data_IF_680083673282
#
_entry.id   IF_680083673282
#
_cell.length_a   1.000
_cell.length_b   1.000
_cell.length_c   1.000
_cell.angle_alpha   90.00
_cell.angle_beta   90.00
_cell.angle_gamma   90.00
#
_symmetry.space_group_name_H-M   'P 1'
#
loop_
_entity.id
_entity.type
_entity.pdbx_description
1 polymer ?
#
# COMPACT_ATOMS: atom_id res chain seq x y z
N UNK A 1 9.31 -2.42 -4.02
CA UNK A 1 7.85 -2.62 -3.75
C UNK A 1 7.09 -1.50 -4.23
N UNK A 2 5.70 -1.53 -4.07
CA UNK A 2 4.89 -0.16 -5.00
C UNK A 2 5.04 1.01 -4.33
N UNK A 3 5.52 2.13 -5.14
CA UNK A 3 6.20 3.44 -4.76
C UNK A 3 5.25 4.38 -5.43
N UNK A 4 3.90 4.34 -6.05
CA UNK A 4 3.03 4.95 -6.78
C UNK A 4 1.76 5.58 -5.82
N UNK A 5 1.53 6.33 -6.26
CA UNK A 5 0.45 7.25 -6.07
C UNK A 5 0.25 7.53 -4.53
N UNK A 6 -1.14 7.38 -3.76
CA UNK A 6 -1.35 7.20 -2.19
C UNK A 6 0.18 6.59 -1.84
N UNK A 7 -0.36 5.02 -1.78
CA UNK A 7 0.73 4.61 -1.02
C UNK A 7 2.21 4.83 -0.72
N UNK A 8 2.86 5.27 -2.67
CA UNK A 8 4.02 5.96 -2.68
C UNK A 8 4.25 7.08 -1.78
N UNK A 9 3.33 7.84 -1.52
CA UNK A 9 3.21 9.12 -0.65
C UNK A 9 3.19 9.25 0.67
N UNK A 10 2.28 8.41 0.97
CA UNK A 10 2.47 7.83 2.47
C UNK A 10 4.05 7.15 2.83
N UNK A 11 4.50 6.16 2.27
CA UNK A 11 5.57 5.44 2.53
C UNK A 11 6.67 6.19 2.59
N UNK A 12 6.81 7.88 1.66
CA UNK A 12 7.47 8.63 1.86
C UNK A 12 7.09 9.66 3.07
N UNK A 13 6.28 9.82 3.15
CA UNK A 13 6.25 10.79 4.48
C UNK A 13 5.99 10.55 5.58
N UNK A 14 6.13 8.92 5.99
CA UNK A 14 5.55 8.72 7.30
C UNK A 14 6.70 7.11 7.62
N UNK A 15 7.72 6.99 6.34
CA UNK A 15 8.31 6.00 6.50
C UNK A 15 8.26 4.72 6.98
N UNK A 16 6.66 4.53 6.39
CA UNK A 16 5.87 2.89 6.38
C UNK A 16 5.77 2.22 5.06
N UNK A 17 5.80 0.89 5.06
CA UNK A 17 5.75 0.03 3.94
C UNK A 17 4.61 0.37 3.24
N UNK A 18 4.62 0.11 1.74
CA UNK A 18 2.93 0.91 1.29
C UNK A 18 2.35 -0.16 1.68
N UNK A 19 1.15 0.88 2.19
CA UNK A 19 -0.04 -0.19 2.27
C UNK A 19 -1.20 -0.58 1.38
N UNK A 20 -1.12 -0.13 0.58
CA UNK A 20 -1.91 -0.22 -0.86
C UNK A 20 -2.34 -1.45 -1.31
N UNK A 21 -1.45 -2.40 -1.23
CA UNK A 21 -1.50 -3.77 -1.75
C UNK A 21 -2.66 -4.73 -0.07
N UNK A 22 -1.82 -4.36 0.99
CA UNK A 22 -2.58 -4.81 2.11
C UNK A 22 -3.90 -4.66 2.04
N UNK A 23 -3.86 -2.97 2.08
CA UNK A 23 -5.45 -2.49 1.87
C UNK A 23 -5.98 -3.44 0.92
N UNK A 24 -6.10 -3.37 -0.10
CA UNK A 24 -6.56 -4.38 -0.95
C UNK A 24 -7.20 -5.79 -0.85
N UNK A 25 -6.06 -6.38 -0.47
CA UNK A 25 -6.29 -7.98 0.47
C UNK A 25 -7.16 -8.27 1.12
N UNK A 26 -6.98 -6.75 2.43
CA UNK A 26 -7.85 -6.41 3.86
C UNK A 26 -9.31 -6.44 2.82
N UNK A 27 -9.27 -6.03 2.34
CA UNK A 27 -10.84 -5.53 1.71
C UNK A 27 -11.28 -6.14 0.81
N UNK A 28 -10.68 -7.79 0.32
CA UNK A 28 -11.06 -8.70 -0.20
C UNK A 28 -11.46 -9.73 0.45
N UNK A 29 -10.77 -10.06 1.75
CA UNK A 29 -11.70 -10.48 2.93
C UNK A 29 -12.08 -10.02 3.62
N UNK A 30 -13.10 -9.06 3.64
CA UNK A 30 -13.78 -8.25 4.64
C UNK A 30 -15.81 -8.60 3.94
N UNK A 31 -16.13 -8.43 4.41
CA UNK A 31 -17.56 -8.28 3.52
C UNK A 31 -17.81 -7.27 2.73
N UNK A 32 -17.92 -7.10 1.78
CA UNK A 32 -18.18 -6.51 0.92
C UNK A 32 -19.79 -5.17 0.92
N UNK A 33 -20.47 -5.75 1.61
CA UNK A 33 -21.47 -4.91 2.18
C UNK A 33 -21.81 -4.28 2.93
N UNK A 34 -20.70 -4.51 3.63
CA UNK A 34 -20.58 -3.42 4.87
C UNK A 34 -20.10 -2.28 4.73
N UNK A 35 -20.77 -0.98 5.25
CA UNK A 35 -20.54 0.44 4.98
C UNK A 35 -19.09 0.58 5.45
N UNK A 36 -18.22 -0.09 6.39
CA UNK A 36 -16.83 0.14 6.34
C UNK A 36 -15.93 -0.34 5.51
N UNK A 37 -16.42 -1.65 4.51
CA UNK A 37 -15.70 -2.26 3.82
C UNK A 37 -15.63 -1.18 2.25
N UNK A 38 -16.95 -0.01 2.00
CA UNK A 38 -17.16 0.49 1.16
C UNK A 38 -16.12 2.05 1.49
N UNK A 39 -15.91 2.27 2.84
CA UNK A 39 -15.03 3.20 3.26
C UNK A 39 -13.66 3.34 2.53
N UNK A 40 -13.16 1.90 3.55
CA UNK A 40 -11.83 1.25 3.50
C UNK A 40 -11.42 1.48 1.82
N UNK A 41 -12.50 1.05 0.75
CA UNK A 41 -11.80 1.61 -0.30
C UNK A 41 -12.44 2.50 -1.17
N UNK A 42 -12.68 3.76 -0.41
CA UNK A 42 -13.03 4.88 -0.68
C UNK A 42 -11.53 5.97 -1.25
N UNK A 43 -11.69 6.65 -2.08
CA UNK A 43 -10.46 7.36 -2.73
C UNK A 43 -11.27 8.81 -2.77
N UNK A 44 -10.27 9.94 -2.07
CA UNK A 44 -10.84 11.01 -1.93
C UNK A 44 -10.56 11.58 -3.53
N UNK A 45 -11.53 12.24 -4.34
CA UNK A 45 -11.29 12.66 -5.72
C UNK A 45 -10.79 14.34 -5.41
N UNK A 46 -10.84 15.18 -5.22
CA UNK A 46 -11.36 16.86 -4.21
C UNK A 46 -10.01 16.81 -2.64
N UNK A 47 -9.72 17.89 -2.74
CA UNK A 47 -9.49 18.52 -1.41
C UNK A 47 -7.47 18.40 -1.51
N UNK A 48 -7.06 19.33 -1.52
CA UNK A 48 -5.94 19.76 -1.57
C UNK A 48 -4.49 18.64 -1.32
N UNK A 49 -4.70 18.67 0.14
CA UNK A 49 -3.77 17.22 1.05
C UNK A 49 -4.65 16.07 0.47
N UNK A 50 -5.72 16.02 0.33
CA UNK A 50 -6.40 14.45 0.46
C UNK A 50 -5.94 14.19 -0.87
N UNK A 51 -6.27 14.65 -1.58
CA UNK A 51 -6.93 14.26 -3.25
C UNK A 51 -5.93 13.40 -4.03
N UNK A 52 -6.12 12.04 -4.31
CA UNK A 52 -5.75 10.49 -4.78
C UNK A 52 -5.63 10.00 -3.70
N UNK A 53 -5.76 10.67 -2.51
CA UNK A 53 -5.49 9.50 -0.58
C UNK A 53 -6.52 8.58 -1.15
N UNK A 54 -6.46 7.09 -0.70
CA UNK A 54 -7.51 6.26 -0.25
C UNK A 54 -7.66 6.48 1.33
N UNK A 55 -8.56 6.36 1.42
CA UNK A 55 -8.91 6.56 2.98
C UNK A 55 -8.96 4.96 3.82
N UNK A 56 -8.90 3.52 3.53
CA UNK A 56 -8.22 2.73 3.78
C UNK A 56 -6.92 2.55 3.61
N UNK A 57 -5.35 3.80 3.15
CA UNK A 57 -4.53 3.61 3.28
C UNK A 57 -4.09 4.63 4.22
N UNK A 58 -4.93 5.89 4.36
CA UNK A 58 -4.55 6.90 5.55
C UNK A 58 -5.06 5.97 7.15
N UNK A 59 -6.14 5.26 6.84
CA UNK A 59 -6.45 4.36 7.99
C UNK A 59 -5.61 3.25 8.76
N UNK A 60 -4.85 2.99 7.65
CA UNK A 60 -3.67 1.51 7.70
C UNK A 60 -2.76 1.94 8.11
N UNK A 61 -2.22 3.39 8.06
CA UNK A 61 -1.13 4.67 8.54
C UNK A 61 -1.37 5.12 10.04
N UNK A 62 -2.53 5.65 10.01
CA UNK A 62 -3.26 6.02 11.63
C UNK A 62 -3.08 5.01 12.45
N UNK A 63 -3.48 3.15 12.17
CA UNK A 63 -2.97 2.30 13.36
C UNK A 63 -2.07 2.25 13.36
N UNK A 64 -1.12 1.85 12.32
CA UNK A 64 0.51 1.83 12.54
C UNK A 64 1.27 2.77 13.58
N UNK A 65 0.67 4.27 13.56
CA UNK A 65 1.00 5.25 14.50
C UNK A 65 0.44 4.82 15.73
N UNK A 66 -0.79 4.65 16.01
CA UNK A 66 -1.60 4.51 17.26
C UNK A 66 -0.25 3.26 17.94
N UNK A 67 -0.66 1.52 16.86
CA UNK A 67 -0.26 0.91 17.40
C UNK A 67 1.28 1.01 18.02
N UNK A 68 1.99 1.91 17.31
CA UNK A 68 3.58 1.71 16.90
C UNK A 68 4.16 1.02 16.16
N UNK A 69 3.65 0.67 15.38
CA UNK A 69 4.20 -0.92 14.48
C UNK A 69 3.62 -1.08 13.38
N UNK A 70 3.68 -1.24 12.20
CA UNK A 70 3.25 -1.40 11.08
C UNK A 70 2.27 -2.69 10.67
N UNK A 71 2.73 -3.64 11.21
CA UNK A 71 2.33 -5.09 11.24
C UNK A 71 1.07 -5.12 12.18
N UNK A 72 1.40 -4.74 13.53
CA UNK A 72 -0.05 -4.36 14.47
C UNK A 72 -1.07 -3.59 13.78
N UNK A 73 -0.87 -2.69 12.96
CA UNK A 73 -1.58 -2.12 12.19
C UNK A 73 -2.46 -2.89 11.64
N UNK A 74 -2.01 -3.54 10.73
CA UNK A 74 -2.25 -4.64 9.01
C UNK A 74 -3.52 -5.70 10.57
N UNK A 75 -2.93 -6.04 11.30
CA UNK A 75 -4.03 -6.54 12.22
C UNK A 75 -5.21 -6.34 13.02
N UNK A 76 -4.83 -5.06 14.10
CA UNK A 76 -6.17 -4.19 14.02
C UNK A 76 -7.22 -3.51 12.91
N UNK A 77 -6.27 -3.31 11.75
CA UNK A 77 -7.12 -3.30 10.58
C UNK A 77 -7.90 -4.26 10.30
N UNK A 78 -7.92 -5.62 9.67
CA UNK A 78 -8.38 -7.28 9.92
C UNK A 78 -9.55 -7.23 10.84
N UNK A 79 -9.24 -7.09 12.17
CA UNK A 79 -10.27 -6.99 12.88
C UNK A 79 -10.90 -5.92 12.81
N UNK A 80 -10.75 -4.81 12.77
CA UNK A 80 -11.85 -3.48 12.25
C UNK A 80 -13.03 -3.86 11.28
N UNK A 81 -12.45 -4.66 10.16
CA UNK A 81 -12.96 -5.28 9.04
C UNK A 81 -13.47 -6.43 8.95
N UNK A 82 -13.39 -7.27 10.04
CA UNK A 82 -14.03 -8.36 10.15
C UNK A 82 -13.55 -9.60 9.27
N UNK A 83 -12.31 -9.37 8.78
CA UNK A 83 -11.57 -10.67 7.65
C UNK A 83 -12.06 -11.86 8.36
N UNK A 84 -11.80 -12.79 7.11
CA UNK A 84 -12.24 -13.96 7.10
C UNK A 84 -10.65 -14.41 6.80
N UNK A 85 -9.26 -14.55 7.28
CA UNK A 85 -8.13 -14.83 7.48
C UNK A 85 -6.95 -13.79 7.65
N UNK A 86 -6.11 -13.90 7.10
CA UNK A 86 -4.81 -13.05 7.78
C UNK A 86 -4.59 -12.41 6.45
N UNK A 87 -4.14 -11.06 6.61
CA UNK A 87 -2.79 -10.62 6.20
C UNK A 87 -1.52 -10.06 6.73
N UNK A 88 -0.77 -10.66 5.92
CA UNK A 88 0.71 -9.99 6.24
C UNK A 88 1.47 -9.63 5.71
N UNK A 89 2.43 -8.60 5.72
CA UNK A 89 3.08 -7.95 5.16
C UNK A 89 4.43 -8.78 4.22
N UNK A 90 4.97 -8.90 2.93
CA UNK A 90 6.09 -9.78 3.10
C UNK A 90 7.51 -9.14 4.04
N UNK A 91 7.52 -8.18 3.99
CA UNK A 91 8.58 -7.57 5.01
C UNK A 91 7.90 -6.38 5.85
N UNK A 92 8.51 -6.09 6.61
CA UNK A 92 8.30 -5.01 7.49
C UNK A 92 9.68 -3.47 7.28
N UNK A 93 10.50 -4.33 6.56
CA UNK A 93 11.79 -3.29 6.06
C UNK A 93 11.35 -2.49 5.30
N UNK A 94 11.59 -1.47 4.91
CA UNK A 94 11.61 -0.65 3.57
C UNK A 94 12.15 -0.74 1.92
N UNK A 95 11.79 -1.12 1.26
CA UNK A 95 12.21 -2.14 0.19
C UNK A 95 11.89 -1.78 -1.35
N UNK A 96 13.07 -1.44 -2.28
CA UNK A 96 12.93 -1.10 -3.64
C UNK A 96 12.78 -2.41 -4.31
N UNK A 97 11.89 -2.04 -5.48
CA UNK A 97 11.90 -2.82 -6.84
C UNK A 97 12.68 -2.94 -7.53
N UNK A 98 13.40 -3.81 -8.17
CA UNK A 98 14.46 -3.62 -9.16
C UNK A 98 14.60 -4.37 -9.80
N UNK A 99 14.39 -4.02 -11.43
CA UNK A 99 14.55 -4.89 -12.46
C UNK A 99 15.89 -4.64 -13.48
N UNK A 100 16.77 -5.75 -13.79
CA UNK A 100 17.10 -5.70 -15.08
C UNK A 100 16.84 -6.05 -16.77
N UNK A 101 16.18 -4.50 -17.38
CA UNK A 101 16.14 -4.89 -18.47
C UNK A 101 17.08 -4.64 -19.85
N UNK A 102 16.60 -5.76 -20.25
CA UNK A 102 17.32 -5.78 -21.78
C UNK A 102 17.26 -5.34 -22.88
N UNK A 103 18.17 -4.45 -23.35
CA UNK A 103 18.00 -3.91 -24.30
C UNK A 103 18.18 -3.85 -25.67
N UNK A 104 17.02 -3.79 -26.36
CA UNK A 104 17.53 -4.87 -27.92
C UNK A 104 18.15 -4.74 -28.66
N UNK A 105 19.12 -3.41 -28.68
CA UNK A 105 20.58 -3.14 -29.32
C UNK A 105 21.41 -3.20 -28.42
N UNK A 106 21.78 -3.59 -27.35
CA UNK A 106 22.86 -3.78 -26.55
C UNK A 106 22.99 -4.63 -25.22
N UNK A 107 23.98 -5.27 -25.20
CA UNK A 107 24.51 -6.46 -24.58
C UNK A 107 24.12 -6.10 -23.37
N UNK A 108 24.30 -5.08 -22.75
CA UNK A 108 23.98 -4.95 -21.59
C UNK A 108 22.80 -4.53 -20.91
N UNK A 109 22.68 -4.83 -19.73
CA UNK A 109 20.87 -4.60 -19.38
C UNK A 109 21.44 -3.12 -18.38
N UNK A 110 20.03 -2.86 -18.19
CA UNK A 110 19.68 -1.57 -17.48
C UNK A 110 19.42 -1.71 -16.18
N UNK A 111 20.00 -1.38 -14.95
CA UNK A 111 19.32 -1.41 -13.83
C UNK A 111 17.74 -0.44 -13.57
N UNK A 112 17.12 -0.32 -13.25
CA UNK A 112 15.31 0.18 -13.12
C UNK A 112 14.90 0.08 -11.80
N UNK A 113 15.12 0.99 -11.16
CA UNK A 113 14.85 0.70 -9.55
C UNK A 113 13.31 1.69 -9.48
N UNK A 114 12.33 1.11 -8.88
CA UNK A 114 11.09 1.45 -8.42
C UNK A 114 9.99 1.22 -9.31
N UNK A 115 9.02 0.59 -8.46
CA UNK A 115 8.09 -0.45 -9.19
C UNK A 115 7.29 0.18 -10.26
N UNK A 116 7.29 1.66 -10.66
CA UNK A 116 6.32 2.50 -10.67
C UNK A 116 6.96 2.84 -12.21
N UNK A 117 8.24 2.72 -12.01
CA UNK A 117 9.23 2.85 -13.28
C UNK A 117 9.47 1.70 -13.87
N UNK A 118 9.75 0.61 -13.38
CA UNK A 118 9.80 -0.96 -14.42
C UNK A 118 9.10 -0.76 -15.49
N UNK A 119 7.70 -0.42 -15.94
CA UNK A 119 7.00 -0.98 -16.97
C UNK A 119 7.19 0.21 -18.12
N UNK A 120 7.66 1.52 -17.70
CA UNK A 120 8.64 2.52 -18.43
C UNK A 120 9.63 2.01 -19.56
#
# INVERSE_FOLDING_TARGET
>A
ADDGGSSGRLRRSLGLPPPGDLRSCLAALSDDEDLLTKLFQYRFLQGEELDGHSFGNLFIAALAGVTGSFDRGILEAGRVLAVRGQVLPSTLSDVALIAEKAQPLNVESVRIEGESQIPK
#
